data_IF_961858622704
#
_entry.id   IF_961858622704
#
_cell.length_a   1.000
_cell.length_b   1.000
_cell.length_c   1.000
_cell.angle_alpha   90.00
_cell.angle_beta   90.00
_cell.angle_gamma   90.00
#
_symmetry.space_group_name_H-M   'P 1'
#
loop_
_entity.id
_entity.type
_entity.pdbx_description
1 polymer ?
#
# COMPACT_ATOMS: atom_id res chain seq x y z
N UNK A 1 17.82 -11.95 30.76
CA UNK A 1 16.25 -12.13 30.12
C UNK A 1 15.47 -10.87 29.42
N UNK A 2 16.21 -10.45 28.38
CA UNK A 2 15.42 -8.72 28.43
C UNK A 2 13.80 -9.10 27.21
N UNK A 3 13.46 -8.71 27.65
CA UNK A 3 12.28 -9.02 26.96
C UNK A 3 12.30 -8.27 25.76
N UNK A 4 11.91 -8.25 24.65
CA UNK A 4 11.18 -7.24 23.68
C UNK A 4 10.33 -6.63 24.21
N UNK A 5 10.30 -5.72 23.90
CA UNK A 5 9.28 -4.33 24.14
C UNK A 5 8.21 -4.65 23.21
N UNK A 6 7.23 -4.17 23.45
CA UNK A 6 6.12 -4.66 22.31
C UNK A 6 6.79 -4.16 20.84
N UNK A 7 7.20 -5.14 20.17
CA UNK A 7 7.63 -5.64 18.91
C UNK A 7 6.46 -4.82 18.40
N UNK A 8 6.36 -3.68 17.77
CA UNK A 8 5.45 -3.05 16.80
C UNK A 8 5.23 -4.03 15.67
N UNK A 9 4.85 -5.34 15.56
CA UNK A 9 4.62 -6.36 14.38
C UNK A 9 3.71 -5.27 13.74
N UNK A 10 3.36 -3.91 13.38
CA UNK A 10 2.39 -2.85 12.52
C UNK A 10 2.92 -3.19 11.05
N UNK A 11 1.79 -3.86 10.74
CA UNK A 11 1.76 -4.12 8.93
C UNK A 11 2.01 -2.66 8.73
N UNK A 12 3.32 -2.39 7.71
CA UNK A 12 3.85 -1.10 7.44
C UNK A 12 2.93 -0.82 5.97
N UNK A 13 2.10 0.34 5.79
CA UNK A 13 1.08 0.16 4.79
C UNK A 13 2.06 1.55 4.05
N UNK A 14 2.41 1.53 2.38
CA UNK A 14 3.08 2.83 1.54
C UNK A 14 2.59 3.29 0.22
N UNK A 15 2.36 4.11 -0.01
CA UNK A 15 1.94 4.77 -1.36
C UNK A 15 2.71 5.49 -2.03
N UNK A 16 3.24 4.67 -2.87
CA UNK A 16 4.21 5.40 -4.09
C UNK A 16 3.33 5.79 -5.15
N UNK A 17 3.88 7.22 -5.65
CA UNK A 17 2.92 8.13 -6.11
C UNK A 17 3.63 8.82 -7.18
N UNK A 18 3.66 8.86 -8.85
CA UNK A 18 4.26 10.27 -9.27
C UNK A 18 3.96 11.15 -9.10
N UNK A 19 4.57 12.40 -9.20
CA UNK A 19 4.27 13.50 -9.19
C UNK A 19 3.07 14.16 -10.22
N UNK A 20 2.19 15.17 -10.37
CA UNK A 20 0.74 14.65 -10.72
C UNK A 20 -0.10 13.71 -10.70
N UNK A 21 0.56 12.82 -10.21
CA UNK A 21 -0.68 11.54 -10.60
C UNK A 21 -2.21 12.25 -9.89
N UNK A 22 -3.47 12.37 -11.08
CA UNK A 22 -4.54 12.38 -10.21
C UNK A 22 -5.29 11.31 -9.84
N UNK A 23 -4.95 9.94 -9.58
CA UNK A 23 -5.82 9.07 -8.86
C UNK A 23 -4.68 9.27 -7.20
N UNK A 24 -3.77 9.83 -7.38
CA UNK A 24 -2.89 10.08 -6.14
C UNK A 24 -4.48 9.91 -4.62
N UNK A 25 -4.89 11.11 -4.51
CA UNK A 25 -5.44 11.45 -3.94
C UNK A 25 -6.62 10.41 -3.07
N UNK A 26 -7.21 9.83 -4.53
CA UNK A 26 -8.80 8.76 -4.34
C UNK A 26 -7.84 7.33 -3.91
N UNK A 27 -6.28 7.26 -4.37
CA UNK A 27 -5.90 6.33 -3.42
C UNK A 27 -5.48 5.97 -2.17
N UNK A 28 -4.95 7.45 -2.00
CA UNK A 28 -4.85 7.77 -0.30
C UNK A 28 -5.97 7.28 0.17
N UNK A 29 -6.90 7.74 0.16
CA UNK A 29 -8.49 7.80 0.57
C UNK A 29 -8.60 6.18 0.63
N UNK A 30 -8.94 4.99 -0.65
CA UNK A 30 -9.53 4.24 -0.59
C UNK A 30 -7.98 3.43 0.21
N UNK A 31 -6.95 3.23 0.91
CA UNK A 31 -6.26 2.91 1.47
C UNK A 31 -6.51 2.86 3.06
N UNK A 32 -6.45 4.69 3.18
CA UNK A 32 -7.10 4.78 4.82
C UNK A 32 -8.25 4.55 5.28
N UNK A 33 -9.32 4.03 4.27
CA UNK A 33 -10.48 3.38 4.78
C UNK A 33 -10.28 2.37 4.67
N UNK A 34 -9.61 1.13 4.01
CA UNK A 34 -9.81 -0.31 3.88
C UNK A 34 -8.68 -0.42 5.27
N UNK A 35 -7.69 0.81 5.42
CA UNK A 35 -7.11 0.29 7.25
C UNK A 35 -8.18 0.51 8.45
N UNK A 36 -8.93 1.23 8.05
CA UNK A 36 -9.98 1.20 9.07
C UNK A 36 -10.92 0.34 9.16
N UNK A 37 -11.29 -0.30 8.10
CA UNK A 37 -12.13 -1.63 8.12
C UNK A 37 -11.28 -2.35 8.42
N UNK A 38 -10.01 -2.43 8.23
CA UNK A 38 -9.73 -3.73 8.78
C UNK A 38 -8.90 -3.88 9.95
N UNK A 39 -9.20 -2.64 11.24
CA UNK A 39 -8.70 -2.68 12.39
C UNK A 39 -7.20 -2.99 12.46
N UNK A 40 -6.31 -2.39 11.46
CA UNK A 40 -5.03 -2.26 11.49
C UNK A 40 -4.20 -1.13 12.00
N UNK A 41 -3.46 -0.86 13.36
CA UNK A 41 -3.36 0.77 13.86
C UNK A 41 -1.32 0.32 12.96
N UNK A 42 -1.82 1.22 11.60
CA UNK A 42 -0.50 1.37 11.08
C UNK A 42 -0.74 2.52 10.08
N UNK A 43 0.95 3.10 9.56
CA UNK A 43 0.60 4.71 9.14
C UNK A 43 1.03 4.40 8.20
N UNK A 44 0.26 5.02 7.13
CA UNK A 44 0.15 4.87 5.20
C UNK A 44 1.59 6.08 5.33
N UNK A 45 2.86 5.53 4.84
CA UNK A 45 3.92 6.48 4.51
C UNK A 45 3.54 6.65 2.75
N UNK A 46 3.73 7.68 2.16
CA UNK A 46 3.41 8.63 1.04
C UNK A 46 4.87 8.40 0.44
N UNK A 47 4.77 8.31 -0.22
CA UNK A 47 6.51 8.44 -1.70
C UNK A 47 5.98 8.85 -2.69
N UNK A 48 6.76 10.07 -3.43
CA UNK A 48 6.81 10.31 -4.48
C UNK A 48 7.51 10.32 -5.16
N UNK A 49 7.86 9.71 -6.19
CA UNK A 49 8.92 9.68 -7.41
C UNK A 49 8.51 8.95 -8.80
N UNK A 50 9.47 8.66 -8.86
CA UNK A 50 9.39 7.92 -10.78
C UNK A 50 8.74 6.40 -10.17
N UNK A 51 7.69 6.26 -9.55
CA UNK A 51 6.72 4.89 -9.53
C UNK A 51 6.27 4.69 -10.61
N UNK A 52 5.52 3.53 -10.26
CA UNK A 52 4.22 3.25 -11.08
C UNK A 52 2.96 3.50 -10.34
N UNK A 53 2.57 4.83 -10.30
CA UNK A 53 1.31 5.58 -10.19
C UNK A 53 0.46 4.81 -10.41
N UNK A 54 -0.53 4.83 -9.72
CA UNK A 54 -0.42 4.24 -8.02
C UNK A 54 -0.36 2.85 -7.78
N UNK A 55 1.14 2.71 -6.54
CA UNK A 55 1.07 1.33 -6.34
C UNK A 55 1.13 1.03 -4.83
N UNK A 56 0.53 0.66 -4.14
CA UNK A 56 0.01 0.02 -2.61
C UNK A 56 0.83 -0.53 -2.48
N UNK A 57 1.85 -0.20 -1.24
CA UNK A 57 3.10 -1.75 -0.74
C UNK A 57 2.22 -1.74 0.79
N UNK A 58 2.15 -2.84 1.12
CA UNK A 58 1.91 -3.51 2.18
C UNK A 58 2.35 -5.18 2.89
N UNK A 59 3.64 -4.46 3.70
CA UNK A 59 4.55 -4.85 4.43
C UNK A 59 5.71 -5.35 3.16
N UNK A 60 5.89 -3.85 2.25
CA UNK A 60 6.77 -4.68 1.01
C UNK A 60 6.06 -5.25 -0.19
N UNK A 61 5.07 -5.66 0.40
CA UNK A 61 3.65 -6.60 -1.02
C UNK A 61 3.22 -5.52 -1.45
N UNK A 62 3.67 -5.58 -2.99
CA UNK A 62 2.21 -5.10 -3.65
C UNK A 62 0.91 -5.68 -3.58
N UNK A 63 0.10 -4.99 -3.31
CA UNK A 63 -1.53 -5.53 -3.42
C UNK A 63 -1.83 -6.04 -4.38
N UNK A 64 -1.31 -5.04 -5.46
CA UNK A 64 -1.81 -5.00 -6.88
C UNK A 64 -1.15 -6.63 -7.58
N UNK A 65 -0.76 -7.46 -7.18
CA UNK A 65 0.55 -8.58 -7.67
C UNK A 65 0.98 -8.11 -7.44
N UNK A 66 2.82 -9.07 -7.55
CA UNK A 66 4.32 -8.58 -8.49
C UNK A 66 3.99 -7.95 -9.51
N UNK A 67 4.54 -6.58 -9.51
CA UNK A 67 4.46 -5.97 -10.50
C UNK A 67 5.34 -6.55 -11.93
N UNK A 68 5.24 -7.32 -12.59
CA UNK A 68 5.77 -8.33 -13.53
C UNK A 68 6.43 -7.42 -14.18
N UNK A 69 7.49 -7.96 -14.17
CA UNK A 69 9.11 -7.05 -14.43
C UNK A 69 8.70 -5.81 -15.83
N UNK A 70 8.02 -4.95 -15.68
CA UNK A 70 7.75 -4.07 -16.44
C UNK A 70 8.16 -2.84 -15.46
N UNK A 71 9.53 -2.95 -16.31
CA UNK A 71 10.53 -1.57 -15.95
C UNK A 71 9.96 -0.44 -16.53
N UNK A 72 9.63 0.38 -15.97
CA UNK A 72 8.55 1.87 -16.71
C UNK A 72 8.15 3.10 -15.87
N UNK A 73 8.48 3.97 -16.07
CA UNK A 73 8.05 5.37 -15.06
C UNK A 73 6.32 5.76 -15.39
N UNK A 74 5.96 4.94 -15.99
CA UNK A 74 4.49 4.98 -16.81
C UNK A 74 3.39 4.51 -15.82
N UNK A 75 2.28 5.66 -15.39
CA UNK A 75 1.06 5.58 -14.80
C UNK A 75 0.13 4.06 -14.80
N UNK A 76 0.24 3.09 -13.80
CA UNK A 76 -0.64 2.09 -14.13
C UNK A 76 -2.15 2.14 -14.46
N UNK A 77 -2.31 2.23 -15.51
CA UNK A 77 -3.95 2.04 -16.03
C UNK A 77 -4.50 1.15 -15.31
N UNK A 78 -4.59 0.42 -14.70
CA UNK A 78 -5.11 -0.71 -13.63
C UNK A 78 -5.33 0.77 -12.18
N UNK A 79 -6.49 0.68 -11.37
CA UNK A 79 -6.84 1.37 -10.25
C UNK A 79 -6.78 0.51 -9.58
N UNK A 80 -6.22 0.65 -8.25
CA UNK A 80 -6.22 -0.34 -7.12
C UNK A 80 -7.89 -0.06 -6.60
N UNK A 81 -8.48 -1.34 -6.56
CA UNK A 81 -9.74 -1.81 -5.84
C UNK A 81 -9.92 -1.86 -4.51
N UNK A 82 -10.86 -1.14 -4.07
CA UNK A 82 -10.97 -1.87 -2.43
C UNK A 82 -11.04 -2.88 -1.60
N UNK A 83 -11.85 -3.87 -3.12
CA UNK A 83 -11.20 -5.47 -2.54
C UNK A 83 -10.33 -6.24 -2.69
N UNK A 84 -9.35 -5.78 -3.55
CA UNK A 84 -7.76 -6.18 -3.83
C UNK A 84 -6.78 -5.68 -2.27
N UNK A 85 -7.57 -4.26 -1.83
CA UNK A 85 -6.44 -3.79 -0.69
C UNK A 85 -6.78 -4.29 0.28
N UNK A 86 -8.58 -4.64 0.73
CA UNK A 86 -8.68 -5.40 1.44
C UNK A 86 -8.41 -7.19 1.70
N UNK A 87 -8.30 -7.49 0.49
CA UNK A 87 -7.09 -8.82 0.19
C UNK A 87 -5.98 -9.21 0.85
N UNK A 88 -5.33 -8.19 0.05
CA UNK A 88 -4.09 -8.72 0.90
C UNK A 88 -3.86 -8.21 2.24
N UNK A 89 -4.40 -6.88 3.03
CA UNK A 89 -4.18 -6.79 4.10
C UNK A 89 -4.92 -7.81 5.29
N UNK A 90 -5.76 -8.49 4.37
CA UNK A 90 -6.29 -10.01 5.37
C UNK A 90 -4.87 -11.10 5.07
N UNK A 91 -4.48 -11.18 3.65
CA UNK A 91 -3.83 -11.74 3.54
C UNK A 91 -1.64 -11.60 4.49
N UNK A 92 -1.82 -10.22 5.40
CA UNK A 92 -0.98 -10.01 6.21
C UNK A 92 -1.19 -10.42 7.17
N UNK A 93 -2.43 -10.53 8.02
CA UNK A 93 -2.73 -11.09 8.68
C UNK A 93 -3.06 -12.42 9.08
N UNK A 94 -2.61 -13.59 8.29
CA UNK A 94 -3.08 -14.97 8.27
C UNK A 94 -1.44 -15.32 8.78
#
# INVERSE_FOLDING_TARGET
MCAPGPEIRGTRVELLTAPDCPNAEAARSLVAECLAESGLDTTVVERVGRYRSPTVLVDGADVMGPAGSVAGEACRLDVPTRERVLTALAAVKA
#
